data_IF_689038942051
#
_entry.id   IF_689038942051
#
_cell.length_a   1.000
_cell.length_b   1.000
_cell.length_c   1.000
_cell.angle_alpha   90.00
_cell.angle_beta   90.00
_cell.angle_gamma   90.00
#
_symmetry.space_group_name_H-M   'P 1'
#
loop_
_entity.id
_entity.type
_entity.pdbx_description
1 polymer ?
#
# COMPACT_ATOMS: atom_id res chain seq x y z
N UNK A 1 15.48 -1.99 21.76
CA UNK A 1 15.39 -1.57 21.35
C UNK A 1 14.76 -1.03 21.85
N UNK A 2 14.32 -0.42 21.45
CA UNK A 2 14.17 0.36 22.19
C UNK A 2 13.19 -0.12 21.89
N UNK A 3 13.27 -0.62 21.10
CA UNK A 3 12.13 -0.93 20.37
C UNK A 3 10.85 -1.43 20.96
N UNK A 4 11.25 -1.78 21.66
CA UNK A 4 10.22 -2.27 22.75
C UNK A 4 9.75 -0.70 23.20
N UNK A 5 10.20 0.03 23.05
CA UNK A 5 10.14 1.15 23.42
C UNK A 5 8.54 1.43 22.58
N UNK A 6 8.87 0.71 21.84
CA UNK A 6 7.45 1.23 20.81
C UNK A 6 6.49 1.65 21.57
N UNK A 7 6.36 0.99 22.86
CA UNK A 7 5.07 1.48 23.45
C UNK A 7 4.79 2.58 23.73
N UNK A 8 6.32 3.37 23.74
CA UNK A 8 6.08 4.62 23.67
C UNK A 8 5.62 5.10 22.33
N UNK A 9 5.44 4.82 21.83
CA UNK A 9 5.48 5.34 20.29
C UNK A 9 4.41 5.09 20.16
N UNK A 10 3.55 4.44 20.40
CA UNK A 10 2.33 4.19 20.25
C UNK A 10 1.03 5.54 20.59
N UNK A 11 2.12 6.25 21.67
CA UNK A 11 1.07 7.46 21.90
C UNK A 11 1.38 8.95 20.87
N UNK A 12 0.48 8.86 20.86
CA UNK A 12 0.37 9.86 19.33
C UNK A 12 0.21 9.14 18.10
N UNK A 13 -0.45 7.48 17.98
CA UNK A 13 -0.30 7.10 16.60
C UNK A 13 -1.85 7.08 17.03
N UNK A 14 -2.79 6.62 16.06
CA UNK A 14 -4.14 6.27 16.11
C UNK A 14 -4.41 5.74 15.31
N UNK A 15 -4.57 4.23 14.88
CA UNK A 15 -4.76 3.21 14.30
C UNK A 15 -6.34 2.37 14.23
N UNK A 16 -7.01 2.61 12.71
CA UNK A 16 -8.41 1.83 13.10
C UNK A 16 -8.13 0.95 11.81
N UNK A 17 -8.92 -0.24 12.11
CA UNK A 17 -8.90 -1.12 11.24
C UNK A 17 -10.49 -1.27 10.97
N UNK A 18 -10.43 -2.04 9.41
CA UNK A 18 -11.82 -2.01 8.59
C UNK A 18 -11.55 -4.32 8.30
N UNK A 19 -12.36 -4.34 8.47
CA UNK A 19 -12.44 -5.65 7.59
C UNK A 19 -13.00 -5.72 5.75
N UNK A 20 -12.25 -6.61 5.03
CA UNK A 20 -11.83 -6.45 3.65
C UNK A 20 -12.18 -8.26 3.48
N UNK A 21 -12.65 -8.00 2.22
CA UNK A 21 -12.15 -9.47 1.34
C UNK A 21 -10.80 -10.43 1.53
N UNK A 22 -10.24 -9.38 1.79
CA UNK A 22 -8.76 -10.10 2.28
C UNK A 22 -7.92 -9.94 3.13
N UNK A 23 -9.02 -9.34 4.37
CA UNK A 23 -8.55 -9.49 5.66
C UNK A 23 -8.74 -8.07 6.26
N UNK A 24 -8.70 -8.64 7.48
CA UNK A 24 -8.70 -7.44 8.10
C UNK A 24 -6.92 -6.42 8.20
N UNK A 25 -7.48 -4.83 7.38
CA UNK A 25 -6.87 -4.06 7.32
C UNK A 25 -6.64 -3.32 7.88
N UNK A 26 -5.91 -1.92 9.06
CA UNK A 26 -5.46 -1.34 9.75
C UNK A 26 -4.96 0.04 9.26
N UNK A 27 -4.97 1.66 8.82
CA UNK A 27 -4.15 2.66 8.78
C UNK A 27 -4.27 3.44 9.85
N UNK A 28 -2.57 3.84 9.64
CA UNK A 28 -2.33 4.24 11.02
C UNK A 28 -2.20 5.46 10.46
N UNK A 29 -2.60 6.42 11.39
CA UNK A 29 -2.43 8.37 11.29
C UNK A 29 -1.54 8.29 12.31
N UNK A 30 -0.96 9.31 11.91
CA UNK A 30 0.44 10.40 12.24
C UNK A 30 0.40 11.77 12.17
N UNK A 31 -0.09 12.85 12.83
CA UNK A 31 0.19 14.36 12.24
C UNK A 31 -0.94 14.59 11.67
N UNK A 32 -2.29 13.88 11.37
CA UNK A 32 -3.05 14.79 10.21
C UNK A 32 -2.51 13.81 8.36
N UNK A 33 -1.76 12.66 8.91
CA UNK A 33 -1.91 11.73 7.65
C UNK A 33 -1.55 10.35 7.38
N UNK A 34 -2.39 9.52 6.75
CA UNK A 34 -1.98 8.12 6.47
C UNK A 34 -0.44 7.46 6.70
N UNK A 35 0.02 7.20 7.64
CA UNK A 35 1.66 6.68 7.29
C UNK A 35 2.10 5.02 6.99
N UNK A 36 1.06 4.66 7.43
CA UNK A 36 1.01 2.94 7.05
C UNK A 36 -0.15 2.30 6.83
N UNK A 37 -0.34 1.12 6.06
CA UNK A 37 -1.38 -0.01 6.63
C UNK A 37 -0.82 -1.08 6.85
N UNK A 38 -1.67 -1.69 8.06
CA UNK A 38 -0.68 -2.84 8.16
C UNK A 38 -1.94 -3.92 8.53
N UNK A 39 -1.27 -5.57 8.45
CA UNK A 39 -2.00 -6.32 8.40
C UNK A 39 -2.15 -6.78 8.97
N UNK A 40 -3.83 -7.62 9.23
CA UNK A 40 -4.52 -7.78 10.57
C UNK A 40 -4.02 -7.14 11.79
N UNK A 41 -4.56 -5.51 11.93
CA UNK A 41 -4.24 -4.81 12.83
C UNK A 41 -5.48 -4.76 13.42
N UNK A 42 -5.10 -4.31 14.85
CA UNK A 42 -6.46 -4.34 15.46
C UNK A 42 -6.34 -2.15 15.83
N UNK A 43 -7.84 -1.96 16.24
CA UNK A 43 -7.68 -0.69 16.68
C UNK A 43 -6.84 -0.46 17.39
N UNK A 44 -6.55 1.20 17.79
CA UNK A 44 -5.73 1.57 18.99
C UNK A 44 -5.84 3.47 19.07
N UNK A 45 -5.62 3.70 19.98
CA UNK A 45 -6.10 5.37 20.08
C UNK A 45 -7.20 6.02 19.69
N UNK A 46 -7.21 6.40 18.80
CA UNK A 46 -8.59 7.57 18.70
C UNK A 46 -8.67 7.36 17.34
N UNK A 47 -10.07 7.48 16.83
CA UNK A 47 -10.83 6.77 15.62
C UNK A 47 -10.91 8.27 15.03
N UNK A 48 -9.96 9.15 14.14
CA UNK A 48 -10.35 10.30 13.67
C UNK A 48 -11.18 10.28 12.45
N UNK A 49 -11.78 11.49 12.20
CA UNK A 49 -12.15 11.56 11.54
C UNK A 49 -11.64 11.34 9.67
N UNK A 50 -10.18 11.48 9.85
CA UNK A 50 -9.07 10.72 8.75
C UNK A 50 -9.42 9.43 8.64
N UNK A 51 -9.39 8.70 9.99
CA UNK A 51 -9.19 7.21 9.83
C UNK A 51 -10.43 6.77 9.32
N UNK A 52 -11.78 7.46 9.97
CA UNK A 52 -13.12 7.45 9.54
C UNK A 52 -12.75 7.05 7.60
N UNK A 53 -12.46 8.27 7.23
CA UNK A 53 -12.65 8.69 5.63
C UNK A 53 -11.99 7.41 5.16
N UNK A 54 -10.76 7.06 5.83
CA UNK A 54 -9.03 6.06 4.65
C UNK A 54 -10.26 4.25 4.93
N UNK A 55 -10.94 4.23 6.30
CA UNK A 55 -11.47 2.92 6.09
C UNK A 55 -12.73 2.83 5.34
N UNK A 56 -13.43 3.98 4.70
CA UNK A 56 -15.10 4.36 3.92
C UNK A 56 -14.43 4.24 2.81
N UNK A 57 -12.84 4.88 2.20
CA UNK A 57 -12.35 4.58 1.08
C UNK A 57 -11.76 3.41 0.62
N UNK A 58 -11.45 2.22 1.86
CA UNK A 58 -11.03 1.36 1.62
C UNK A 58 -12.09 0.14 1.40
N UNK A 59 -13.40 0.37 2.34
CA UNK A 59 -14.14 -0.33 1.57
C UNK A 59 -15.03 0.17 0.50
N UNK A 60 -15.09 1.12 0.14
CA UNK A 60 -15.61 1.57 -1.17
C UNK A 60 -14.52 0.90 -2.48
N UNK A 61 -13.22 0.79 -2.06
CA UNK A 61 -12.33 0.29 -3.17
C UNK A 61 -12.79 -1.19 -3.29
N UNK A 62 -12.68 -1.86 -2.41
CA UNK A 62 -13.30 -3.23 -2.31
C UNK A 62 -14.87 -3.27 -2.73
N UNK A 63 -16.05 -2.57 -2.42
CA UNK A 63 -16.93 -2.76 -3.23
C UNK A 63 -16.65 -2.65 -4.47
N UNK A 64 -15.85 -2.04 -5.00
CA UNK A 64 -15.75 -2.21 -6.64
C UNK A 64 -16.47 -0.56 -7.26
N UNK A 65 -16.33 0.66 -5.98
CA UNK A 65 -16.96 1.22 -6.20
C UNK A 65 -15.95 2.83 -6.23
N UNK A 66 -14.83 2.54 -5.73
CA UNK A 66 -13.95 3.52 -5.99
C UNK A 66 -12.36 3.12 -6.38
N UNK A 67 -11.93 4.09 -7.53
CA UNK A 67 -11.06 3.53 -8.19
C UNK A 67 -9.46 4.30 -7.80
N UNK A 68 -9.79 5.37 -7.40
CA UNK A 68 -8.37 6.22 -6.75
C UNK A 68 -8.67 6.73 -5.58
N UNK A 69 -7.75 6.29 -4.47
CA UNK A 69 -8.22 6.85 -3.18
C UNK A 69 -7.29 8.26 -2.83
N UNK A 70 -8.21 9.32 -2.37
CA UNK A 70 -7.73 10.15 -2.41
C UNK A 70 -7.58 10.92 -0.51
N UNK A 71 -6.44 10.79 0.11
CA UNK A 71 -6.45 10.50 1.25
C UNK A 71 -4.87 11.37 2.01
N UNK A 72 -4.75 12.45 2.57
CA UNK A 72 -3.43 13.02 3.05
C UNK A 72 -2.37 11.96 3.62
N UNK A 73 -1.05 11.17 2.81
CA UNK A 73 -0.30 10.49 2.74
C UNK A 73 0.90 10.81 3.38
N UNK A 74 1.72 10.36 4.25
CA UNK A 74 3.31 10.83 4.30
C UNK A 74 4.46 9.54 4.23
N UNK A 75 5.17 9.21 3.31
CA UNK A 75 5.88 8.14 3.42
C UNK A 75 7.27 8.65 4.02
N UNK A 76 7.73 8.00 4.85
CA UNK A 76 8.93 8.05 5.41
C UNK A 76 10.13 7.29 4.49
N UNK A 77 11.06 7.51 4.90
CA UNK A 77 12.41 6.92 3.89
C UNK A 77 13.40 8.06 3.04
N UNK A 78 13.39 7.69 1.80
CA UNK A 78 14.51 8.74 0.61
C UNK A 78 13.52 8.99 0.25
N UNK A 79 14.28 10.12 -0.87
CA UNK A 79 13.46 10.62 -1.99
C UNK A 79 13.11 9.59 -2.91
N UNK A 80 14.36 8.59 -2.97
CA UNK A 80 13.93 7.16 -4.19
C UNK A 80 12.86 6.98 -3.40
N UNK A 81 12.76 6.50 -2.14
CA UNK A 81 11.43 5.74 -1.81
C UNK A 81 10.08 7.02 -2.32
N UNK A 82 10.27 7.68 -2.08
CA UNK A 82 9.22 8.32 -2.52
C UNK A 82 8.52 8.86 -4.16
N UNK A 83 10.05 8.73 -4.57
CA UNK A 83 9.76 8.91 -6.12
C UNK A 83 9.18 7.47 -6.73
N UNK A 84 9.24 6.66 -6.21
CA UNK A 84 8.92 5.27 -6.46
C UNK A 84 7.65 5.01 -6.01
N UNK A 85 7.45 5.37 -4.86
CA UNK A 85 6.05 5.09 -4.86
C UNK A 85 5.00 6.59 -5.33
N UNK A 86 5.42 7.71 -5.61
CA UNK A 86 4.78 8.47 -6.70
C UNK A 86 4.46 7.97 -8.16
N UNK A 87 5.84 7.53 -8.59
CA UNK A 87 5.44 6.26 -9.75
C UNK A 87 4.46 5.59 -9.61
N UNK A 88 4.09 5.01 -8.31
CA UNK A 88 3.26 3.64 -8.72
C UNK A 88 1.94 3.94 -8.04
N UNK A 89 1.67 5.55 -7.29
CA UNK A 89 0.40 5.84 -7.34
C UNK A 89 -0.27 6.49 -8.76
N UNK A 90 0.88 6.62 -9.90
CA UNK A 90 0.42 6.67 -10.95
C UNK A 90 -0.01 5.63 -11.80
N UNK A 91 -0.30 4.62 -11.29
CA UNK A 91 -0.73 3.24 -12.32
C UNK A 91 -2.06 3.42 -11.86
N UNK A 92 -2.96 3.48 -12.76
CA UNK A 92 -4.53 3.36 -13.16
C UNK A 92 -4.44 2.04 -12.24
N UNK A 93 -6.05 2.03 -11.85
CA UNK A 93 -6.85 1.00 -11.49
C UNK A 93 -6.73 -0.18 -12.67
N UNK A 94 -6.84 -1.12 -12.43
CA UNK A 94 -6.95 -2.37 -13.88
C UNK A 94 -5.50 -2.46 -14.72
N UNK A 95 -4.64 -1.39 -14.81
CA UNK A 95 -3.19 -1.65 -15.22
C UNK A 95 -2.06 -1.83 -14.17
N UNK A 96 -1.12 -2.08 -15.02
CA UNK A 96 0.07 -3.07 -14.08
C UNK A 96 1.66 -2.29 -15.00
N UNK A 97 2.65 -2.31 -14.57
CA UNK A 97 3.80 -1.80 -14.88
C UNK A 97 4.40 -2.61 -14.33
N UNK A 98 6.40 -2.46 -15.15
CA UNK A 98 6.85 -3.86 -15.25
C UNK A 98 8.04 -2.56 -14.08
N UNK A 99 8.50 -3.69 -13.19
CA UNK A 99 9.88 -2.77 -12.63
C UNK A 99 10.94 -2.37 -13.47
N UNK A 100 11.15 -2.37 -14.45
CA UNK A 100 11.92 -2.02 -15.43
C UNK A 100 11.24 -0.42 -16.04
N UNK A 101 9.85 -0.36 -16.24
CA UNK A 101 8.90 0.60 -16.55
C UNK A 101 9.08 1.84 -15.52
N UNK A 102 9.01 1.18 -13.99
CA UNK A 102 9.10 2.16 -13.24
C UNK A 102 10.43 2.55 -12.91
N UNK A 103 11.47 1.88 -12.92
CA UNK A 103 13.06 2.12 -13.07
C UNK A 103 13.61 3.31 -13.98
N UNK A 104 12.62 3.39 -15.15
CA UNK A 104 13.06 4.17 -16.17
C UNK A 104 12.57 5.31 -15.75
N UNK A 105 11.15 5.46 -15.38
CA UNK A 105 10.60 7.03 -14.62
C UNK A 105 11.46 7.24 -13.69
N UNK A 106 11.53 6.66 -12.68
CA UNK A 106 12.78 7.14 -11.73
C UNK A 106 14.31 7.07 -11.71
N UNK A 107 14.71 6.49 -12.77
CA UNK A 107 16.17 6.88 -13.31
C UNK A 107 17.36 6.17 -12.45
N UNK A 108 16.66 4.96 -12.49
CA UNK A 108 17.16 3.69 -11.59
C UNK A 108 17.23 2.35 -12.25
N UNK A 109 17.99 1.83 -11.50
CA UNK A 109 17.63 -0.30 -11.80
C UNK A 109 16.02 -0.20 -11.22
N UNK A 110 16.00 -1.83 -11.93
CA UNK A 110 14.65 -2.17 -11.66
C UNK A 110 15.07 -3.27 -10.75
N UNK A 111 16.09 -3.23 -9.89
CA UNK A 111 16.58 -4.28 -8.62
C UNK A 111 16.23 -3.17 -7.66
N UNK A 112 16.44 -1.54 -7.47
CA UNK A 112 16.29 -0.78 -6.83
C UNK A 112 15.11 -0.71 -6.34
N UNK A 113 14.02 -0.42 -7.53
CA UNK A 113 12.39 -0.23 -7.47
C UNK A 113 11.77 -2.07 -6.65
N UNK A 114 12.44 -2.94 -7.05
CA UNK A 114 11.89 -3.99 -6.55
C UNK A 114 12.15 -3.81 -4.86
N UNK A 115 13.39 -3.61 -4.31
CA UNK A 115 13.39 -3.13 -3.38
C UNK A 115 12.24 -2.04 -2.62
N UNK A 116 12.25 -1.03 -3.07
CA UNK A 116 11.51 0.08 -2.78
C UNK A 116 10.19 -0.14 -2.74
N UNK A 117 9.75 -1.20 -3.67
CA UNK A 117 8.50 -1.61 -3.51
C UNK A 117 8.00 -2.56 -2.47
N UNK A 118 9.02 -2.99 -2.12
CA UNK A 118 9.35 -4.05 -1.11
C UNK A 118 9.31 -3.65 0.84
N UNK A 119 9.63 -2.13 0.47
CA UNK A 119 9.40 -1.08 1.40
C UNK A 119 8.23 -0.27 1.27
N UNK A 120 7.22 -0.29 1.14
CA UNK A 120 5.88 0.77 0.90
C UNK A 120 5.26 0.23 2.04
N UNK A 121 5.33 1.34 2.68
CA UNK A 121 4.41 1.89 4.04
C UNK A 121 3.06 1.38 4.12
N UNK A 122 2.65 1.48 2.62
CA UNK A 122 1.04 1.79 2.72
C UNK A 122 0.43 1.29 1.77
N UNK A 123 0.42 -0.01 1.33
CA UNK A 123 0.36 -0.91 0.40
C UNK A 123 -1.01 -1.16 -0.01
N UNK A 124 -1.75 -1.48 -0.99
CA UNK A 124 -3.00 -1.54 -1.32
C UNK A 124 -3.32 0.04 -1.57
N UNK A 125 -2.95 1.24 -1.21
CA UNK A 125 -3.35 2.52 -1.09
C UNK A 125 -2.48 2.80 -2.35
N UNK A 126 -0.79 2.47 -2.04
CA UNK A 126 0.29 3.09 -2.78
C UNK A 126 0.49 1.24 -3.66
N UNK A 127 -0.02 1.33 -4.70
CA UNK A 127 -0.51 -0.22 -5.51
C UNK A 127 0.81 -0.42 -5.84
N UNK A 128 1.61 -1.32 -5.07
CA UNK A 128 3.02 -1.68 -5.15
C UNK A 128 2.63 -3.31 -5.76
N UNK A 129 1.26 -4.03 -5.67
CA UNK A 129 0.79 -4.71 -6.06
C UNK A 129 0.94 -4.70 -7.91
N UNK A 130 0.84 -3.17 -8.56
CA UNK A 130 0.37 -3.11 -9.77
C UNK A 130 1.50 -3.30 -10.22
N UNK A 131 2.78 -3.73 -9.95
CA UNK A 131 4.25 -3.62 -10.56
C UNK A 131 4.84 -5.10 -10.45
N UNK A 132 5.21 -5.46 -11.89
CA UNK A 132 5.01 -6.90 -11.88
C UNK A 132 6.71 -6.77 -12.97
N UNK A 133 7.29 -8.05 -13.00
CA UNK A 133 8.40 -8.55 -13.51
C UNK A 133 8.33 -8.59 -14.96
N UNK A 134 9.17 -8.78 -15.80
CA UNK A 134 8.57 -8.77 -17.03
C UNK A 134 8.36 -10.13 -17.84
N UNK A 135 8.34 -10.77 -16.74
CA UNK A 135 7.92 -12.08 -17.15
C UNK A 135 7.37 -12.94 -16.25
N UNK A 136 7.01 -12.46 -15.54
CA UNK A 136 6.12 -13.12 -14.23
C UNK A 136 5.72 -11.79 -13.09
N UNK A 137 4.68 -12.27 -12.26
CA UNK A 137 4.33 -11.57 -10.71
C UNK A 137 5.14 -10.68 -10.59
N UNK A 138 6.68 -10.90 -10.22
CA UNK A 138 7.41 -10.46 -9.18
C UNK A 138 6.82 -11.19 -7.44
N UNK A 139 7.20 -10.28 -6.75
CA UNK A 139 7.09 -10.53 -5.21
C UNK A 139 6.29 -9.74 -4.86
N UNK A 140 5.90 -9.83 -3.36
CA UNK A 140 5.14 -8.96 -2.90
C UNK A 140 5.53 -9.42 -1.05
N UNK A 141 5.27 -7.98 -0.64
CA UNK A 141 6.03 -8.21 0.89
C UNK A 141 4.93 -7.84 2.00
N UNK A 142 3.66 -8.04 1.12
CA UNK A 142 2.25 -7.54 1.98
C UNK A 142 1.90 -9.27 2.53
N UNK A 143 0.93 -9.23 3.56
CA UNK A 143 0.67 -10.80 4.11
C UNK A 143 0.27 -11.62 3.05
N UNK A 144 0.40 -12.86 2.77
CA UNK A 144 -0.44 -13.65 1.93
C UNK A 144 1.15 -13.70 0.96
N UNK A 145 2.15 -12.98 0.68
CA UNK A 145 2.90 -13.08 -0.36
C UNK A 145 2.64 -12.65 -2.03
N UNK A 146 2.80 -13.62 -2.56
CA UNK A 146 2.15 -13.63 -3.98
C UNK A 146 0.67 -13.93 -4.35
N UNK A 147 0.13 -14.75 -3.34
CA UNK A 147 -1.33 -14.92 -3.52
C UNK A 147 -2.37 -13.99 -2.97
N UNK A 148 -1.59 -12.90 -2.09
CA UNK A 148 -2.45 -11.54 -1.79
C UNK A 148 -2.32 -10.35 -3.07
N UNK A 149 -1.32 -10.29 -3.83
CA UNK A 149 -0.92 -9.64 -5.12
C UNK A 149 -2.06 -10.27 -6.13
N UNK A 150 -1.97 -11.47 -6.26
CA UNK A 150 -3.05 -11.90 -7.25
C UNK A 150 -4.19 -11.84 -6.76
N UNK A 151 -4.93 -11.47 -5.35
CA UNK A 151 -5.98 -11.25 -4.99
C UNK A 151 -6.19 -10.10 -5.77
N UNK A 152 -5.17 -8.90 -5.48
CA UNK A 152 -5.61 -7.58 -5.35
C UNK A 152 -6.01 -7.22 -6.93
N UNK A 153 -5.15 -8.01 -7.84
CA UNK A 153 -4.90 -7.60 -9.32
C UNK A 153 -6.37 -8.05 -10.02
N UNK A 154 -6.61 -9.20 -9.62
CA UNK A 154 -7.94 -9.21 -9.42
C UNK A 154 -9.25 -9.20 -9.62
N UNK A 155 -9.24 -8.53 -8.17
CA UNK A 155 -10.09 -7.75 -7.73
C UNK A 155 -9.94 -6.25 -8.55
N UNK A 156 -8.90 -5.57 -9.01
CA UNK A 156 -9.09 -4.70 -9.95
C UNK A 156 -9.22 -5.37 -11.50
N UNK A 157 -9.35 -6.22 -12.01
CA UNK A 157 -9.64 -6.60 -12.90
C UNK A 157 -8.42 -6.72 -14.07
N UNK A 158 -7.53 -6.66 -13.86
CA UNK A 158 -5.94 -6.34 -14.23
C UNK A 158 -6.00 -6.71 -15.45
N UNK A 159 -6.70 -6.45 -16.83
CA UNK A 159 -5.73 -6.71 -18.33
C UNK A 159 -4.75 -7.98 -18.16
N UNK A 160 -4.91 -8.95 -18.84
CA UNK A 160 -3.87 -10.05 -19.27
C UNK A 160 -3.38 -10.94 -18.29
N UNK A 161 -4.04 -10.54 -17.21
CA UNK A 161 -4.01 -11.96 -16.22
C UNK A 161 -4.46 -12.76 -16.48
N UNK A 162 -4.06 -13.70 -16.73
CA UNK A 162 -4.58 -15.12 -16.42
C UNK A 162 -4.73 -15.85 -15.38
N UNK A 163 -5.40 -15.54 -14.23
CA UNK A 163 -5.13 -16.03 -13.26
C UNK A 163 -6.43 -15.80 -12.38
#
# INVERSE_FOLDING_TARGET
MRWGVLICDDVGMNIASVDTPVGRLGLVEEDGAITQLLWNAQDSGERTDLLEEGCSQISAYFAGELDEFDLPMRVAGSDFQRAVCDAMLAIPLGETRTYGEIASTVGASAQAVGNACGCNPIPVIIPCHRVLGANNLGGFSGAGGVEMKVKLLRHEGAAGLLI
#
